data_IF_805054679427
#
_entry.id   IF_805054679427
#
_cell.length_a   1.000
_cell.length_b   1.000
_cell.length_c   1.000
_cell.angle_alpha   90.00
_cell.angle_beta   90.00
_cell.angle_gamma   90.00
#
_symmetry.space_group_name_H-M   'P 1'
#
loop_
_entity.id
_entity.type
_entity.pdbx_description
1 polymer ?
#
# COMPACT_ATOMS: atom_id res chain seq x y z
N UNK A 1 9.30 -14.70 -2.88
CA UNK A 1 8.71 -16.21 -3.11
C UNK A 1 7.33 -15.74 -3.40
N UNK A 2 6.77 -13.92 -2.76
CA UNK A 2 5.69 -13.73 -3.72
C UNK A 2 5.35 -13.56 -5.21
N UNK A 3 6.57 -12.51 -5.54
CA UNK A 3 6.90 -12.92 -7.21
C UNK A 3 6.27 -14.12 -7.75
N UNK A 4 7.28 -14.91 -7.53
CA UNK A 4 6.65 -16.28 -8.18
C UNK A 4 5.25 -17.23 -7.78
N UNK A 5 5.12 -16.81 -7.08
CA UNK A 5 3.52 -17.40 -6.52
C UNK A 5 2.93 -16.41 -7.86
N UNK A 6 2.90 -15.42 -7.67
CA UNK A 6 1.99 -13.93 -8.87
C UNK A 6 2.43 -14.83 -9.97
N UNK A 7 3.79 -14.76 -10.18
CA UNK A 7 3.94 -15.84 -11.87
C UNK A 7 3.39 -16.53 -12.63
N UNK A 8 3.12 -17.52 -11.46
CA UNK A 8 2.42 -19.08 -11.51
C UNK A 8 0.69 -18.83 -11.43
N UNK A 9 0.31 -17.79 -10.97
CA UNK A 9 -0.97 -17.07 -11.07
C UNK A 9 -1.24 -17.05 -12.69
N UNK A 10 -0.61 -16.03 -12.80
CA UNK A 10 -0.88 -15.33 -14.27
C UNK A 10 -0.44 -16.22 -15.46
N UNK A 11 0.32 -17.05 -15.29
CA UNK A 11 0.86 -18.51 -16.61
C UNK A 11 -0.52 -19.41 -16.44
N UNK A 12 -1.06 -19.40 -15.30
CA UNK A 12 -2.51 -20.45 -15.17
C UNK A 12 -3.57 -19.89 -16.17
N UNK A 13 -3.70 -18.54 -15.97
CA UNK A 13 -4.63 -17.80 -16.91
C UNK A 13 -3.66 -17.40 -18.59
N UNK A 14 -2.65 -17.77 -18.69
CA UNK A 14 -2.30 -17.55 -19.99
C UNK A 14 -1.37 -16.17 -20.19
N UNK A 15 -1.00 -15.77 -18.85
CA UNK A 15 -0.15 -14.25 -19.57
C UNK A 15 1.37 -14.67 -18.76
N UNK A 16 2.17 -14.65 -19.50
CA UNK A 16 3.89 -15.18 -19.67
C UNK A 16 4.43 -13.90 -18.75
N UNK A 17 4.46 -13.73 -17.50
CA UNK A 17 5.06 -13.07 -16.79
C UNK A 17 6.35 -13.34 -16.90
N UNK A 18 7.35 -12.00 -16.65
CA UNK A 18 8.86 -12.20 -16.43
C UNK A 18 9.52 -11.58 -15.15
N UNK A 19 9.62 -12.35 -14.41
CA UNK A 19 9.94 -11.43 -13.24
C UNK A 19 11.64 -10.63 -13.22
N UNK A 20 11.87 -9.70 -12.67
CA UNK A 20 12.78 -8.90 -12.89
C UNK A 20 13.26 -8.38 -11.54
N UNK A 21 14.29 -8.48 -10.37
CA UNK A 21 14.87 -7.96 -9.50
C UNK A 21 15.23 -6.70 -9.52
N UNK A 22 14.65 -5.84 -9.18
CA UNK A 22 15.34 -4.31 -8.87
C UNK A 22 15.76 -4.11 -7.86
N UNK A 23 16.88 -3.09 -7.20
CA UNK A 23 16.97 -2.37 -6.20
C UNK A 23 15.79 -1.04 -5.87
N UNK A 24 15.18 -0.51 -4.84
CA UNK A 24 14.21 0.20 -4.86
C UNK A 24 14.63 1.55 -5.63
N UNK A 25 15.46 2.18 -5.32
CA UNK A 25 15.81 3.28 -6.33
C UNK A 25 15.60 2.92 -7.19
N UNK A 26 16.15 2.44 -8.30
CA UNK A 26 16.09 1.88 -9.80
C UNK A 26 14.93 1.17 -9.97
N UNK A 27 13.95 0.87 -9.11
CA UNK A 27 12.53 0.37 -9.68
C UNK A 27 11.66 2.04 -9.53
N UNK A 28 11.56 2.77 -8.73
CA UNK A 28 11.26 3.97 -8.43
C UNK A 28 11.02 4.67 -9.73
N UNK A 29 12.80 4.97 -10.34
CA UNK A 29 12.82 5.37 -11.47
C UNK A 29 12.41 4.97 -12.51
N UNK A 30 12.45 3.49 -12.69
CA UNK A 30 12.22 2.98 -13.86
C UNK A 30 10.42 2.94 -14.23
N UNK A 31 9.78 3.03 -13.14
CA UNK A 31 8.31 3.23 -12.75
C UNK A 31 7.93 4.00 -13.13
N UNK A 32 8.39 5.60 -12.88
CA UNK A 32 8.61 6.75 -13.29
C UNK A 32 8.14 7.36 -14.53
N UNK A 33 9.41 6.85 -14.98
CA UNK A 33 9.78 6.37 -16.95
C UNK A 33 8.57 6.21 -17.64
N UNK A 34 7.73 4.82 -17.16
CA UNK A 34 6.59 4.47 -17.41
C UNK A 34 6.82 3.29 -18.14
N UNK A 35 8.46 2.76 -17.76
CA UNK A 35 8.72 1.57 -18.55
C UNK A 35 8.57 0.10 -17.57
N UNK A 36 8.08 -0.11 -16.75
CA UNK A 36 6.86 -1.18 -15.90
C UNK A 36 5.86 -1.30 -16.07
N UNK A 37 5.34 -2.29 -16.74
CA UNK A 37 4.10 -2.93 -17.12
C UNK A 37 3.59 -3.29 -15.60
N UNK A 38 4.06 -3.61 -14.80
CA UNK A 38 3.64 -3.99 -13.24
C UNK A 38 4.65 -3.67 -12.47
N UNK A 39 4.71 -3.59 -10.90
CA UNK A 39 5.71 -4.10 -10.29
C UNK A 39 4.86 -4.38 -9.17
N UNK A 40 5.45 -5.45 -7.95
CA UNK A 40 4.94 -5.87 -6.49
C UNK A 40 5.76 -4.55 -5.70
N UNK A 41 5.04 -4.32 -5.01
CA UNK A 41 5.32 -2.97 -3.93
C UNK A 41 4.38 -2.89 -2.27
N UNK A 42 4.91 -2.90 -1.65
CA UNK A 42 4.29 -3.00 0.14
C UNK A 42 4.37 -1.16 0.55
N UNK A 43 3.32 -1.12 1.09
CA UNK A 43 3.29 0.36 2.08
C UNK A 43 2.60 0.28 3.23
N UNK A 44 3.05 0.76 4.71
CA UNK A 44 3.04 0.75 5.78
C UNK A 44 2.81 2.19 6.34
N UNK A 45 1.40 2.49 6.54
CA UNK A 45 1.26 4.40 7.02
C UNK A 45 1.85 4.28 8.28
N UNK A 46 2.52 3.52 9.06
CA UNK A 46 3.09 4.03 10.12
C UNK A 46 2.42 4.91 11.11
N UNK A 47 1.70 4.36 11.95
CA UNK A 47 0.25 4.51 12.80
C UNK A 47 -0.91 5.70 12.44
N UNK A 48 -1.01 5.58 11.36
CA UNK A 48 -2.18 6.40 10.21
C UNK A 48 -3.17 5.46 9.93
N UNK A 49 -3.98 4.99 11.36
CA UNK A 49 -5.04 3.96 11.05
C UNK A 49 -6.12 4.54 9.83
N UNK A 50 -6.11 5.52 8.81
CA UNK A 50 -6.74 6.25 7.88
C UNK A 50 -6.33 6.17 6.04
N UNK A 51 -7.93 6.52 5.43
CA UNK A 51 -7.22 5.72 3.79
C UNK A 51 -6.30 6.71 3.47
N UNK A 52 -6.68 8.27 3.61
CA UNK A 52 -6.19 9.42 3.55
C UNK A 52 -4.38 9.47 3.34
N UNK A 53 -3.50 8.05 4.54
CA UNK A 53 -2.40 8.10 5.06
C UNK A 53 -1.83 7.24 3.16
N UNK A 54 -2.44 6.44 2.61
CA UNK A 54 -1.99 6.21 1.71
C UNK A 54 -2.43 6.44 -0.08
N UNK A 55 -3.90 6.52 -0.11
CA UNK A 55 -4.24 6.91 -1.06
C UNK A 55 -3.73 7.88 -1.85
N UNK A 56 -3.60 8.90 -1.21
CA UNK A 56 -3.50 10.48 -2.15
C UNK A 56 -1.67 9.94 -2.40
N UNK A 57 -1.12 9.68 -1.35
CA UNK A 57 1.14 9.09 -1.99
C UNK A 57 0.82 8.68 -3.71
N UNK A 58 -0.62 7.71 -3.87
CA UNK A 58 -0.36 7.51 -5.66
C UNK A 58 -1.47 7.93 -6.10
N UNK A 59 -2.09 8.41 -5.63
CA UNK A 59 -3.15 8.89 -6.59
C UNK A 59 -4.16 10.22 -6.68
N UNK A 60 -3.32 11.06 -6.34
CA UNK A 60 -3.78 13.01 -6.27
C UNK A 60 -3.03 13.02 -7.44
N UNK A 61 -2.45 12.73 -8.65
CA UNK A 61 -1.79 13.76 -9.19
C UNK A 61 -0.17 13.66 -9.04
N UNK A 62 0.44 13.21 -8.08
CA UNK A 62 2.04 13.38 -7.42
C UNK A 62 2.62 12.60 -8.26
N UNK A 63 4.03 12.60 -7.91
CA UNK A 63 4.98 11.69 -9.13
C UNK A 63 4.76 10.25 -8.41
N UNK A 64 4.14 9.99 -8.13
CA UNK A 64 3.94 8.37 -7.46
C UNK A 64 2.58 7.74 -8.08
N UNK A 65 1.78 8.75 -8.97
CA UNK A 65 0.38 8.59 -9.51
C UNK A 65 0.82 8.03 -11.12
N UNK A 66 0.67 7.06 -11.24
CA UNK A 66 0.60 6.56 -12.24
C UNK A 66 -0.62 6.26 -13.20
N UNK A 67 -1.78 5.92 -12.24
CA UNK A 67 -2.64 6.01 -13.20
C UNK A 67 -3.20 7.23 -13.55
N UNK A 68 -3.05 8.50 -13.11
CA UNK A 68 -3.27 9.82 -13.32
C UNK A 68 -4.88 10.19 -14.08
N UNK A 69 -5.67 9.23 -12.80
CA UNK A 69 -7.24 9.07 -13.08
C UNK A 69 -7.80 10.19 -11.85
N UNK A 70 -8.22 11.82 -12.96
CA UNK A 70 -8.84 12.88 -12.44
C UNK A 70 -10.35 12.62 -11.44
N UNK A 71 -11.02 11.43 -12.06
CA UNK A 71 -12.27 11.17 -10.66
C UNK A 71 -11.35 10.98 -9.78
N UNK A 72 -10.78 9.92 -9.55
CA UNK A 72 -10.29 9.17 -8.40
C UNK A 72 -9.48 10.59 -7.72
N UNK A 73 -8.92 11.60 -8.49
CA UNK A 73 -7.95 12.39 -7.69
C UNK A 73 -9.14 13.61 -7.03
N UNK A 74 -10.42 13.60 -7.51
CA UNK A 74 -11.31 14.44 -7.13
C UNK A 74 -12.02 13.60 -6.29
N UNK A 75 -12.07 12.71 -5.84
CA UNK A 75 -12.89 11.96 -4.55
C UNK A 75 -11.85 11.59 -3.39
N UNK A 76 -10.34 11.62 -3.35
CA UNK A 76 -9.51 12.03 -2.55
C UNK A 76 -9.71 13.18 -1.99
N UNK A 77 -9.23 13.88 -2.82
CA UNK A 77 -9.71 15.34 -2.68
C UNK A 77 -11.14 15.86 -1.80
N UNK A 78 -12.15 15.67 -1.96
CA UNK A 78 -13.47 15.14 -1.46
C UNK A 78 -13.25 15.04 -0.09
N UNK A 79 -12.69 13.81 -0.13
CA UNK A 79 -12.45 12.93 1.31
C UNK A 79 -11.46 13.44 2.08
N UNK A 80 -10.43 14.12 1.78
CA UNK A 80 -9.77 14.93 2.16
C UNK A 80 -9.75 15.72 3.01
N UNK A 81 -10.51 16.67 2.41
CA UNK A 81 -11.46 18.18 2.69
C UNK A 81 -12.71 17.92 3.74
N UNK A 82 -12.57 16.58 4.17
CA UNK A 82 -14.10 16.67 5.17
C UNK A 82 -13.95 16.16 6.41
N UNK A 83 -14.58 17.07 7.14
CA UNK A 83 -14.31 16.57 8.23
C UNK A 83 -15.94 14.82 8.72
N UNK A 84 -16.63 15.09 7.85
CA UNK A 84 -18.01 14.68 8.02
C UNK A 84 -17.53 12.94 7.43
N UNK A 85 -17.68 11.73 8.01
CA UNK A 85 -17.79 10.46 8.08
C UNK A 85 -18.23 9.83 6.80
N UNK A 86 -19.74 10.34 6.74
CA UNK A 86 -20.39 10.34 5.66
C UNK A 86 -19.71 10.34 4.40
N UNK A 87 -19.60 11.40 4.12
CA UNK A 87 -19.05 12.17 2.80
C UNK A 87 -17.45 11.38 2.84
N UNK A 88 -16.71 11.68 3.95
CA UNK A 88 -15.54 10.66 3.80
C UNK A 88 -15.72 9.32 3.35
N UNK A 89 -16.79 8.51 4.02
CA UNK A 89 -16.91 6.78 3.73
C UNK A 89 -17.15 6.94 1.71
N UNK A 90 -18.09 7.96 1.68
CA UNK A 90 -19.00 8.04 -0.07
C UNK A 90 -17.13 8.19 -1.12
N UNK A 91 -16.79 9.18 -0.78
CA UNK A 91 -15.70 9.43 -1.37
C UNK A 91 -14.52 8.69 -1.71
N UNK A 92 -14.47 8.24 -0.62
CA UNK A 92 -12.87 7.29 -0.99
C UNK A 92 -13.78 5.70 -1.10
N UNK A 93 -14.90 5.49 -0.32
CA UNK A 93 -15.42 4.12 -0.82
C UNK A 93 -15.40 4.15 -2.57
N UNK A 94 -15.69 5.53 -3.22
CA UNK A 94 -16.09 5.37 -4.64
C UNK A 94 -14.46 5.15 -5.28
N UNK A 95 -13.68 6.37 -4.75
CA UNK A 95 -12.05 5.96 -5.21
C UNK A 95 -11.63 4.75 -5.14
N UNK A 96 -11.46 3.29 -4.21
CA UNK A 96 -11.39 2.14 -4.19
C UNK A 96 -12.03 1.18 -5.04
N UNK A 97 -13.26 1.49 -5.40
CA UNK A 97 -14.08 0.86 -6.47
C UNK A 97 -13.36 0.93 -7.56
N UNK A 98 -13.25 2.20 -7.77
CA UNK A 98 -12.66 2.74 -8.72
C UNK A 98 -10.68 2.21 -9.38
N UNK A 99 -9.96 2.27 -8.58
CA UNK A 99 -8.97 1.50 -8.11
C UNK A 99 -9.04 0.59 -8.45
N UNK A 100 -9.56 -0.71 -7.72
CA UNK A 100 -9.81 -1.89 -7.67
C UNK A 100 -10.31 -2.52 -9.37
N UNK A 101 -11.40 -1.41 -9.69
CA UNK A 101 -12.10 -2.15 -10.92
C UNK A 101 -11.58 -1.83 -12.34
N UNK A 102 -10.43 -0.87 -12.29
CA UNK A 102 -9.66 -0.35 -13.45
C UNK A 102 -8.26 -1.16 -13.05
N UNK A 103 -8.39 -2.11 -12.18
CA UNK A 103 -7.03 -2.76 -11.81
C UNK A 103 -5.83 -1.98 -11.90
N UNK A 104 -5.78 -0.49 -11.01
CA UNK A 104 -4.29 -0.17 -11.04
C UNK A 104 -3.90 -0.29 -9.96
N UNK A 105 -4.35 -1.09 -8.86
CA UNK A 105 -4.11 -1.63 -7.84
C UNK A 105 -4.59 -2.91 -7.57
N UNK A 106 -4.19 -4.36 -7.04
CA UNK A 106 -4.19 -5.22 -6.58
C UNK A 106 -4.03 -6.06 -5.79
N UNK A 107 -4.40 -5.08 -4.27
CA UNK A 107 -4.14 -6.06 -3.01
C UNK A 107 -3.68 -7.56 -3.02
N UNK A 108 -3.14 -7.82 -2.53
CA UNK A 108 -2.47 -9.20 -2.31
C UNK A 108 -2.85 -8.93 -0.59
N UNK A 109 -2.33 -8.94 0.39
CA UNK A 109 -2.24 -9.13 1.61
C UNK A 109 -1.71 -8.11 2.39
N UNK A 110 -2.23 -8.01 3.88
CA UNK A 110 -1.43 -7.26 4.86
C UNK A 110 -0.14 -8.14 5.53
N UNK A 111 0.57 -7.13 6.03
CA UNK A 111 2.23 -8.19 6.26
C UNK A 111 1.28 -8.58 8.07
N UNK A 112 1.65 -9.73 8.84
CA UNK A 112 2.00 -9.42 10.03
C UNK A 112 3.25 -9.75 10.55
N UNK A 113 3.85 -8.88 11.37
CA UNK A 113 4.88 -8.35 11.83
C UNK A 113 4.91 -9.62 13.33
N UNK A 114 6.11 -10.62 12.94
CA UNK A 114 6.24 -11.04 14.40
C UNK A 114 7.58 -10.35 15.04
N UNK A 115 7.04 -9.93 16.41
CA UNK A 115 8.10 -9.86 17.43
C UNK A 115 8.39 -10.88 18.49
N UNK A 116 10.28 -11.15 18.43
CA UNK A 116 10.91 -11.96 19.36
C UNK A 116 11.33 -11.11 20.24
N UNK A 117 11.22 -11.18 21.82
CA UNK A 117 11.70 -11.02 22.46
C UNK A 117 11.75 -11.66 24.20
N UNK A 118 12.94 -11.42 25.21
CA UNK A 118 12.81 -12.12 26.06
C UNK A 118 12.29 -12.54 26.73
N UNK A 119 12.07 -13.59 27.21
CA UNK A 119 10.80 -13.61 28.50
C UNK A 119 10.48 -12.95 29.70
N UNK A 120 11.92 -12.54 30.27
CA UNK A 120 11.56 -11.90 30.92
C UNK A 120 11.30 -10.01 30.65
N UNK A 121 11.12 -9.96 29.66
CA UNK A 121 10.74 -8.21 29.09
C UNK A 121 9.56 -8.45 28.67
N UNK A 122 8.94 -7.25 29.41
CA UNK A 122 7.45 -7.43 29.33
C UNK A 122 7.39 -6.45 28.27
N UNK A 123 6.93 -6.78 27.02
CA UNK A 123 6.53 -5.94 25.91
C UNK A 123 5.44 -6.50 25.20
N UNK A 124 4.71 -5.49 24.68
CA UNK A 124 3.48 -5.02 23.74
C UNK A 124 4.38 -5.05 22.39
N UNK A 125 3.33 -5.32 21.29
CA UNK A 125 4.04 -5.34 20.24
C UNK A 125 2.70 -4.25 19.86
N UNK A 126 2.96 -3.10 19.15
CA UNK A 126 1.61 -2.40 18.47
C UNK A 126 1.33 -2.71 16.44
N UNK A 127 0.27 -2.60 16.49
CA UNK A 127 -0.39 -2.89 15.09
C UNK A 127 0.61 -2.03 13.96
N UNK A 128 1.01 -0.57 15.06
CA UNK A 128 1.92 -0.19 13.85
C UNK A 128 3.22 -0.03 13.33
N UNK A 129 3.81 -1.24 13.95
CA UNK A 129 5.22 -1.07 13.52
C UNK A 129 6.34 -0.81 14.83
N UNK A 130 5.98 0.31 15.13
CA UNK A 130 6.36 1.15 15.59
C UNK A 130 7.24 0.48 17.14
N UNK A 131 8.00 0.04 17.63
CA UNK A 131 8.49 -0.61 19.17
C UNK A 131 8.15 0.95 19.82
N UNK A 132 7.80 0.68 20.98
CA UNK A 132 7.57 1.59 21.83
C UNK A 132 8.52 0.68 22.66
N UNK A 133 9.87 0.86 22.82
CA UNK A 133 10.69 0.44 23.99
C UNK A 133 10.55 1.16 25.37
N UNK A 134 9.99 2.35 25.14
CA UNK A 134 10.09 2.94 26.57
C UNK A 134 8.76 2.51 27.12
N UNK A 135 7.92 1.74 26.88
CA UNK A 135 6.92 1.10 27.56
C UNK A 135 7.84 -0.20 28.32
N UNK A 136 8.07 -0.61 27.42
CA UNK A 136 9.15 -2.06 27.37
C UNK A 136 9.40 -1.78 29.14
N UNK A 137 9.32 -3.50 30.14
CA UNK A 137 10.06 -3.38 31.67
C UNK A 137 10.60 -4.72 31.83
N UNK A 138 11.83 -4.62 32.47
CA UNK A 138 12.02 -5.96 33.10
C UNK A 138 11.33 -6.86 33.91
N UNK A 139 10.96 -7.86 34.06
CA UNK A 139 9.60 -8.40 35.04
C UNK A 139 10.91 -8.96 36.31
#
# INVERSE_FOLDING_TARGET
QWGSAVQNYLLAVGIRAKLNQLQTAALIQRAKAGELRAYLGSWGSYSINDVSAILPNFFDGGADDYALDHEVQKWLMQGGSSISPEVRKEAYSAAIKKITGQAYWAPLHTYVTTYGHAKQLDFTPYPDELPRFYLAKWK
#
